data_IF_107212036261
#
_entry.id   IF_107212036261
#
_cell.length_a   1.000
_cell.length_b   1.000
_cell.length_c   1.000
_cell.angle_alpha   90.00
_cell.angle_beta   90.00
_cell.angle_gamma   90.00
#
_symmetry.space_group_name_H-M   'P 1'
#
loop_
_entity.id
_entity.type
_entity.pdbx_description
1 polymer ?
#
# COMPACT_ATOMS: atom_id res chain seq x y z
N UNK A 1 -33.60 35.14 15.47
CA UNK A 1 -33.04 34.12 15.00
C UNK A 1 -33.71 33.24 14.44
N UNK A 2 -33.82 33.67 13.29
CA UNK A 2 -34.78 32.69 11.84
C UNK A 2 -34.32 33.22 10.72
N UNK A 3 -33.57 34.33 10.40
CA UNK A 3 -33.29 34.84 8.82
C UNK A 3 -31.68 34.53 9.07
N UNK A 4 -30.93 33.43 9.57
CA UNK A 4 -29.53 32.82 9.37
C UNK A 4 -29.39 31.40 8.43
N UNK A 5 -30.77 31.25 7.87
CA UNK A 5 -30.58 29.66 7.57
C UNK A 5 -31.01 30.20 5.63
N UNK A 6 -31.43 31.39 5.41
CA UNK A 6 -31.92 31.76 4.04
C UNK A 6 -30.94 31.67 3.05
N UNK A 7 -29.88 32.16 3.64
CA UNK A 7 -28.96 32.73 2.55
C UNK A 7 -27.63 31.47 2.44
N UNK A 8 -28.09 30.31 2.79
CA UNK A 8 -27.52 29.20 2.04
C UNK A 8 -28.23 28.90 0.95
N UNK A 9 -29.56 29.08 0.41
CA UNK A 9 -30.41 28.04 -0.21
C UNK A 9 -30.04 28.72 -1.92
N UNK A 10 -29.76 30.04 -1.95
CA UNK A 10 -28.85 30.64 -3.43
C UNK A 10 -27.95 30.50 -3.86
N UNK A 11 -27.20 29.78 -3.72
CA UNK A 11 -25.69 29.22 -3.80
C UNK A 11 -25.28 27.87 -4.20
N UNK A 12 -26.25 26.91 -4.16
CA UNK A 12 -25.99 25.48 -3.67
C UNK A 12 -26.37 24.67 -5.13
N UNK A 13 -25.51 24.61 -5.90
CA UNK A 13 -25.85 23.71 -7.21
C UNK A 13 -25.85 22.67 -6.79
N UNK A 14 -26.44 20.90 -5.92
CA UNK A 14 -25.50 19.72 -6.38
C UNK A 14 -26.54 19.14 -7.21
N UNK A 15 -26.25 18.54 -7.68
CA UNK A 15 -26.49 17.78 -8.53
C UNK A 15 -27.32 16.48 -7.77
N UNK A 16 -28.76 16.59 -8.54
CA UNK A 16 -30.13 15.47 -7.93
C UNK A 16 -30.26 14.31 -8.42
N UNK A 17 -28.97 13.47 -8.72
CA UNK A 17 -28.85 12.07 -9.46
C UNK A 17 -28.17 11.55 -8.33
N UNK A 18 -28.19 11.59 -7.31
CA UNK A 18 -27.39 10.53 -6.17
C UNK A 18 -28.57 10.66 -5.01
N UNK A 19 -28.45 9.27 -4.98
CA UNK A 19 -29.00 8.65 -3.41
C UNK A 19 -28.26 7.85 -2.60
N UNK A 20 -27.12 8.43 -1.85
CA UNK A 20 -25.98 7.78 -0.80
C UNK A 20 -26.70 6.91 -0.38
N UNK A 21 -28.17 6.61 0.59
CA UNK A 21 -28.45 5.47 1.17
C UNK A 21 -28.52 4.29 0.50
N UNK A 22 -29.08 4.47 -1.01
CA UNK A 22 -29.66 3.40 -2.27
C UNK A 22 -28.01 2.93 -2.81
N UNK A 23 -27.02 3.68 -2.68
CA UNK A 23 -25.99 4.09 -4.09
C UNK A 23 -24.71 3.50 -2.96
N UNK A 24 -24.75 3.71 -1.95
CA UNK A 24 -23.85 3.29 -1.18
C UNK A 24 -23.24 1.95 -1.01
N UNK A 25 -21.86 1.52 -1.34
CA UNK A 25 -21.30 0.57 -1.48
C UNK A 25 -20.01 0.48 -0.74
N UNK A 26 -19.28 -0.47 0.33
CA UNK A 26 -18.36 -0.39 0.72
C UNK A 26 -16.84 -0.49 -0.14
N UNK A 27 -16.12 -0.22 -0.08
CA UNK A 27 -14.77 -1.06 -1.26
C UNK A 27 -14.50 -2.40 -0.62
N UNK A 28 -14.72 -2.51 -2.40
CA UNK A 28 -14.59 -4.00 -2.31
C UNK A 28 -13.24 -4.47 -1.97
N UNK A 29 -12.63 -5.68 -1.09
CA UNK A 29 -11.60 -6.38 -0.58
C UNK A 29 -11.16 -7.40 -1.20
N UNK A 30 -9.75 -7.53 -1.49
CA UNK A 30 -9.42 -8.38 -2.04
C UNK A 30 -9.50 -9.43 -0.76
N UNK A 31 -9.65 -10.85 -0.72
CA UNK A 31 -9.68 -11.91 -0.06
C UNK A 31 -8.16 -11.94 0.65
N UNK A 32 -8.30 -12.70 1.73
CA UNK A 32 -6.90 -13.09 2.03
C UNK A 32 -6.24 -14.29 1.04
N UNK A 33 -4.86 -14.08 0.70
CA UNK A 33 -4.39 -14.85 -0.28
C UNK A 33 -3.23 -14.24 -1.09
N UNK A 34 -2.22 -15.66 -1.61
CA UNK A 34 -1.03 -15.06 -2.17
C UNK A 34 -1.93 -14.79 -3.92
N UNK A 35 -1.06 -13.42 -4.54
CA UNK A 35 -1.52 -13.27 -5.65
C UNK A 35 -0.26 -12.40 -6.53
N UNK A 36 -0.49 -12.51 -8.02
CA UNK A 36 0.82 -12.30 -8.81
C UNK A 36 0.46 -11.03 -9.07
N UNK A 37 1.43 -10.29 -9.37
CA UNK A 37 1.64 -8.88 -9.41
C UNK A 37 3.17 -8.30 -10.28
N UNK A 38 2.32 -7.44 -11.09
CA UNK A 38 3.77 -6.50 -11.55
C UNK A 38 4.47 -5.01 -10.61
N UNK A 39 5.35 -4.65 -10.37
CA UNK A 39 5.49 -3.29 -9.51
C UNK A 39 5.28 -2.43 -11.09
N UNK A 40 4.56 -1.32 -10.65
CA UNK A 40 4.08 -0.35 -11.23
C UNK A 40 4.65 1.20 -10.93
N UNK A 41 4.87 0.87 -9.90
CA UNK A 41 5.82 2.67 -9.44
C UNK A 41 6.43 2.42 -8.32
N UNK A 42 7.26 2.85 -8.09
CA UNK A 42 8.07 2.99 -6.84
C UNK A 42 8.47 4.48 -6.50
N UNK A 43 7.76 4.81 -5.29
CA UNK A 43 8.29 6.53 -4.98
C UNK A 43 8.83 6.46 -3.60
N UNK A 44 9.77 7.82 -2.94
CA UNK A 44 10.13 7.86 -1.83
C UNK A 44 8.99 8.91 -1.28
N UNK A 45 8.89 8.51 -0.12
CA UNK A 45 7.71 9.48 0.72
C UNK A 45 8.61 10.24 1.83
N UNK A 46 9.14 11.21 1.60
CA UNK A 46 10.26 11.60 2.38
C UNK A 46 9.68 12.39 3.92
N UNK A 47 8.24 12.40 3.94
CA UNK A 47 7.54 12.64 4.97
C UNK A 47 7.54 11.73 5.94
N UNK A 48 7.62 10.10 5.22
CA UNK A 48 7.21 8.92 6.19
C UNK A 48 8.37 8.14 6.32
N UNK A 49 9.16 8.60 5.59
CA UNK A 49 11.19 8.29 5.53
C UNK A 49 10.28 6.55 5.32
N UNK A 50 9.61 6.82 3.84
CA UNK A 50 9.34 5.51 3.21
C UNK A 50 10.50 5.17 1.77
N UNK A 51 10.19 4.01 1.59
CA UNK A 51 9.96 3.45 -0.21
C UNK A 51 8.70 3.09 -0.36
N UNK A 52 8.09 3.54 -0.96
CA UNK A 52 6.52 3.10 -1.37
C UNK A 52 6.26 2.33 -2.59
N UNK A 53 5.69 1.16 -2.69
CA UNK A 53 5.80 0.42 -3.49
C UNK A 53 4.45 -0.13 -3.97
N UNK A 54 3.95 0.33 -5.39
CA UNK A 54 2.98 0.08 -6.04
C UNK A 54 3.19 -0.98 -6.95
N UNK A 55 1.82 -1.74 -6.73
CA UNK A 55 1.74 -3.06 -7.43
C UNK A 55 0.35 -3.34 -7.87
N UNK A 56 0.43 -3.90 -9.18
CA UNK A 56 -1.18 -4.32 -10.14
C UNK A 56 -0.94 -5.54 -10.30
N UNK A 57 -2.16 -6.06 -9.32
CA UNK A 57 -2.58 -7.66 -9.29
C UNK A 57 -2.41 -7.67 -10.92
N UNK A 58 -2.42 -9.50 -11.29
CA UNK A 58 -2.64 -9.76 -12.94
C UNK A 58 -2.64 -11.09 -12.65
N UNK A 59 -3.43 -11.82 -13.79
CA UNK A 59 -3.70 -13.24 -13.99
C UNK A 59 -3.76 -14.13 -12.45
N UNK A 60 -4.60 -13.63 -11.69
CA UNK A 60 -4.85 -14.34 -10.67
C UNK A 60 -6.38 -14.51 -10.49
N UNK A 61 -7.15 -13.80 -11.43
CA UNK A 61 -8.71 -14.66 -11.56
C UNK A 61 -9.30 -14.20 -10.30
N UNK A 62 -10.88 -14.37 -10.85
CA UNK A 62 -11.80 -14.21 -9.20
C UNK A 62 -11.84 -13.03 -8.74
N UNK A 63 -12.95 -12.75 -8.12
CA UNK A 63 -13.84 -11.87 -7.53
C UNK A 63 -13.49 -11.21 -6.24
N UNK A 64 -13.80 -10.13 -5.84
CA UNK A 64 -13.25 -9.53 -4.31
C UNK A 64 -14.19 -9.68 -3.59
N UNK A 65 -14.51 -9.50 -2.34
CA UNK A 65 -15.95 -9.64 -1.50
C UNK A 65 -16.96 -9.21 -1.85
N UNK A 66 -17.53 -8.37 -3.15
CA UNK A 66 -18.65 -7.45 -3.52
C UNK A 66 -18.89 -8.65 -4.91
N UNK A 67 -18.61 -10.14 -4.67
CA UNK A 67 -18.74 -10.87 -5.56
C UNK A 67 -18.84 -10.21 -6.94
N UNK A 68 -18.86 -8.78 -7.87
CA UNK A 68 -18.65 -8.50 -8.96
C UNK A 68 -17.48 -7.80 -9.67
N UNK A 69 -16.42 -6.90 -8.55
CA UNK A 69 -15.38 -6.63 -8.99
C UNK A 69 -14.20 -7.40 -9.07
N UNK A 70 -13.57 -7.25 -9.84
CA UNK A 70 -12.35 -8.48 -10.73
C UNK A 70 -11.39 -7.93 -9.31
N UNK A 71 -10.92 -9.36 -9.18
CA UNK A 71 -9.32 -9.12 -8.28
C UNK A 71 -7.69 -8.06 -9.60
N UNK A 72 -8.13 -8.85 -10.58
CA UNK A 72 -6.74 -8.49 -11.34
C UNK A 72 -6.64 -7.17 -11.97
N UNK A 73 -6.04 -6.06 -11.95
CA UNK A 73 -6.29 -4.71 -12.39
C UNK A 73 -6.44 -3.87 -10.77
N UNK A 74 -6.41 -4.78 -9.47
CA UNK A 74 -6.48 -4.12 -8.19
C UNK A 74 -5.00 -3.44 -8.16
N UNK A 75 -4.66 -2.12 -7.22
CA UNK A 75 -3.61 -2.14 -7.17
C UNK A 75 -3.34 -1.77 -5.85
N UNK A 76 -2.43 -2.25 -5.21
CA UNK A 76 -2.22 -2.27 -3.59
C UNK A 76 -0.32 -2.21 -3.23
N UNK A 77 -0.24 -1.41 -2.34
CA UNK A 77 0.57 -0.49 -1.76
C UNK A 77 1.46 -1.44 -0.52
N UNK A 78 2.66 -1.49 -1.04
CA UNK A 78 3.74 -1.61 0.44
C UNK A 78 4.88 -0.60 0.73
N UNK A 79 5.32 -0.74 2.00
CA UNK A 79 6.40 0.17 2.45
C UNK A 79 7.40 -0.24 3.43
N UNK A 80 8.56 -0.18 2.46
CA UNK A 80 9.53 -0.01 3.26
C UNK A 80 10.05 1.01 4.21
N UNK A 81 10.16 1.45 5.51
CA UNK A 81 10.41 1.71 6.33
C UNK A 81 11.67 1.99 6.37
N UNK A 82 12.60 3.40 5.88
CA UNK A 82 13.57 3.80 6.14
C UNK A 82 14.11 4.18 7.90
N UNK A 83 15.25 3.56 8.18
CA UNK A 83 15.95 4.54 8.96
C UNK A 83 15.92 6.15 9.52
N UNK A 84 15.35 6.70 10.37
CA UNK A 84 15.45 7.67 10.85
C UNK A 84 16.32 8.13 11.74
N UNK A 85 17.14 9.85 12.15
CA UNK A 85 17.46 10.32 12.70
C UNK A 85 17.24 9.70 14.14
N UNK A 86 17.49 9.50 15.11
CA UNK A 86 17.06 8.78 16.68
C UNK A 86 16.07 7.45 16.73
N UNK A 87 16.51 6.66 15.84
CA UNK A 87 16.06 5.27 16.03
C UNK A 87 16.41 4.40 16.35
N UNK A 88 18.11 4.86 16.25
CA UNK A 88 19.21 4.28 17.02
C UNK A 88 18.80 4.00 18.21
N UNK A 89 18.33 5.00 18.99
CA UNK A 89 17.83 5.65 20.36
C UNK A 89 16.63 4.71 21.17
N UNK A 90 16.10 4.83 19.89
CA UNK A 90 14.38 4.03 20.79
C UNK A 90 14.82 2.59 20.35
N UNK A 91 13.92 1.83 21.25
CA UNK A 91 13.42 0.64 21.24
C UNK A 91 11.80 0.49 20.74
N UNK A 92 12.06 -1.21 19.56
CA UNK A 92 10.65 -1.67 19.40
C UNK A 92 9.68 -1.57 20.46
N UNK A 93 8.19 -1.70 20.37
CA UNK A 93 7.07 -2.09 21.57
C UNK A 93 7.74 -3.29 22.18
N UNK A 94 8.57 -3.98 21.49
CA UNK A 94 8.48 -5.63 22.06
C UNK A 94 10.16 -5.19 23.10
N UNK A 95 10.64 -4.44 22.98
CA UNK A 95 12.02 -3.93 23.98
C UNK A 95 13.17 -4.67 23.13
N UNK A 96 13.24 -5.45 21.94
CA UNK A 96 14.33 -6.50 21.78
C UNK A 96 15.27 -5.86 20.95
N UNK A 97 15.32 -5.19 20.03
CA UNK A 97 16.17 -4.28 19.18
C UNK A 97 15.80 -2.72 18.89
N UNK A 98 17.11 -1.88 18.56
CA UNK A 98 16.09 -0.24 17.92
C UNK A 98 15.19 -0.35 17.28
N UNK A 99 14.70 0.68 16.47
CA UNK A 99 13.74 0.70 15.46
C UNK A 99 14.51 0.67 13.99
N UNK A 100 16.28 1.34 14.51
CA UNK A 100 16.62 1.60 13.32
C UNK A 100 17.20 0.14 12.90
N UNK A 101 17.94 -0.56 13.62
CA UNK A 101 17.80 -2.48 13.80
C UNK A 101 16.66 -2.84 13.15
N UNK A 102 15.32 -2.59 13.57
CA UNK A 102 14.20 -3.28 13.06
C UNK A 102 13.97 -2.68 11.45
N UNK A 103 14.05 -1.56 10.76
CA UNK A 103 13.85 -1.18 9.68
C UNK A 103 14.92 -1.78 8.74
N UNK A 104 16.27 -1.97 9.12
CA UNK A 104 17.44 -2.52 8.73
C UNK A 104 17.26 -3.67 8.26
N UNK A 105 16.73 -4.75 9.31
CA UNK A 105 16.14 -6.07 9.42
C UNK A 105 15.25 -6.47 8.47
N UNK A 106 14.19 -5.35 8.33
CA UNK A 106 13.23 -5.55 7.12
C UNK A 106 13.56 -5.33 5.75
N UNK A 107 14.03 -4.29 5.79
CA UNK A 107 14.98 -3.97 4.49
C UNK A 107 15.69 -4.92 3.75
N UNK A 108 16.53 -5.71 4.27
CA UNK A 108 17.48 -6.85 4.32
C UNK A 108 16.49 -7.84 3.83
N UNK A 109 15.20 -8.35 4.65
CA UNK A 109 14.49 -9.65 4.27
C UNK A 109 13.52 -9.30 2.87
N UNK A 110 13.25 -7.75 2.39
CA UNK A 110 11.99 -7.77 1.34
C UNK A 110 13.55 -7.83 0.32
N UNK A 111 14.66 -7.44 0.23
CA UNK A 111 15.52 -7.04 -0.77
C UNK A 111 15.68 -8.82 -0.96
N UNK A 112 16.14 -9.37 0.28
CA UNK A 112 16.01 -10.70 -0.37
C UNK A 112 15.09 -11.61 -0.90
N UNK A 113 14.06 -11.48 -0.58
CA UNK A 113 12.73 -11.86 -0.70
C UNK A 113 12.55 -11.75 -2.34
N UNK A 114 12.91 -10.51 -2.95
CA UNK A 114 12.43 -9.92 -4.12
C UNK A 114 13.93 -10.41 -5.24
N UNK A 115 14.57 -10.66 -4.37
CA UNK A 115 16.31 -10.89 -4.91
C UNK A 115 16.35 -9.80 -5.34
N UNK A 116 16.93 -8.30 -4.88
CA UNK A 116 16.87 -7.13 -5.44
C UNK A 116 18.01 -6.20 -4.58
N UNK A 117 18.88 -5.30 -5.17
CA UNK A 117 19.64 -5.10 -4.33
C UNK A 117 19.41 -3.58 -3.39
N UNK A 118 19.02 -3.57 -2.07
CA UNK A 118 19.00 -2.62 -1.30
C UNK A 118 20.11 -2.15 -0.20
N UNK A 119 21.22 -2.54 -0.79
CA UNK A 119 22.15 -2.98 0.75
C UNK A 119 22.97 -1.49 1.31
N UNK A 120 22.59 -0.15 0.33
CA UNK A 120 23.01 1.16 0.35
C UNK A 120 21.73 1.91 0.07
N UNK A 121 22.08 3.43 0.77
CA UNK A 121 20.81 4.49 0.31
C UNK A 121 21.60 4.81 -1.37
N UNK A 122 22.73 4.64 -1.83
CA UNK A 122 23.37 5.05 -3.20
C UNK A 122 22.57 4.28 -4.09
N UNK A 123 22.40 2.84 -3.56
CA UNK A 123 22.33 1.66 -4.84
C UNK A 123 20.38 2.03 -4.23
N UNK A 124 19.96 1.99 -3.52
CA UNK A 124 18.45 2.55 -3.87
C UNK A 124 18.04 3.58 -4.64
N UNK A 125 18.84 4.81 -4.08
CA UNK A 125 18.82 5.88 -5.00
C UNK A 125 19.08 6.00 -6.98
N UNK A 126 20.37 4.88 -6.94
CA UNK A 126 20.43 4.76 -8.41
C UNK A 126 19.13 3.89 -9.03
N UNK A 127 18.52 2.89 -8.14
CA UNK A 127 17.78 1.84 -9.03
C UNK A 127 16.51 2.84 -8.91
N UNK A 128 15.81 3.77 -8.32
CA UNK A 128 14.78 3.81 -8.10
C UNK A 128 15.12 5.62 -9.57
N UNK A 129 16.24 5.82 -9.88
CA UNK A 129 16.55 6.81 -10.74
C UNK A 129 16.34 6.16 -12.03
N UNK A 130 17.08 5.25 -11.84
CA UNK A 130 16.78 4.15 -13.34
C UNK A 130 15.80 3.48 -13.55
N UNK A 131 14.78 3.76 -12.67
CA UNK A 131 13.47 2.97 -12.78
C UNK A 131 14.06 1.19 -12.96
N UNK A 132 14.52 0.62 -12.22
CA UNK A 132 15.41 -0.74 -12.71
C UNK A 132 13.93 -1.90 -12.11
N UNK A 133 13.31 -1.28 -10.57
CA UNK A 133 12.25 -2.11 -10.58
C UNK A 133 11.43 -2.13 -11.20
N UNK A 134 10.72 -1.17 -12.16
CA UNK A 134 9.82 -1.10 -12.83
C UNK A 134 9.50 -2.40 -13.57
N UNK A 135 8.05 -2.88 -13.37
CA UNK A 135 7.91 -4.21 -14.49
C UNK A 135 8.70 -5.40 -13.54
N UNK A 136 9.18 -5.53 -12.12
CA UNK A 136 9.61 -6.58 -11.55
C UNK A 136 8.22 -7.31 -10.92
N UNK A 137 8.44 -8.74 -11.39
CA UNK A 137 7.04 -9.81 -10.75
C UNK A 137 7.37 -9.99 -9.72
N UNK A 138 6.10 -9.89 -8.94
CA UNK A 138 6.37 -10.55 -7.24
C UNK A 138 4.62 -10.98 -7.17
N UNK A 139 4.76 -12.22 -5.88
CA UNK A 139 4.25 -12.64 -5.17
C UNK A 139 3.93 -12.07 -4.19
N UNK A 140 2.68 -11.53 -3.85
CA UNK A 140 2.03 -10.55 -2.83
C UNK A 140 0.70 -11.47 -1.78
N UNK A 141 1.54 -11.33 -0.67
CA UNK A 141 0.70 -12.06 0.65
C UNK A 141 -0.20 -11.18 1.09
N UNK A 142 -1.71 -10.94 0.47
CA UNK A 142 -2.68 -9.96 1.01
C UNK A 142 -3.31 -10.73 2.44
N UNK A 143 -3.91 -9.62 2.75
CA UNK A 143 -4.46 -9.73 4.05
C UNK A 143 -5.68 -8.59 4.48
N UNK A 144 -7.22 -8.97 4.42
CA UNK A 144 -7.49 -7.58 5.27
C UNK A 144 -7.54 -7.76 6.62
N UNK A 145 -7.17 -6.23 6.53
CA UNK A 145 -6.88 -6.00 8.06
C UNK A 145 -7.82 -4.95 8.79
N UNK A 146 -8.44 -4.69 9.48
CA UNK A 146 -9.35 -3.56 10.44
C UNK A 146 -8.33 -2.66 11.21
N UNK A 147 -8.52 -1.51 10.91
CA UNK A 147 -8.21 -0.10 11.56
C UNK A 147 -8.97 0.82 11.52
N UNK A 148 -9.49 1.11 13.10
CA UNK A 148 -10.63 2.29 13.11
C UNK A 148 -11.99 2.09 12.56
N UNK A 149 -11.96 0.61 12.40
CA UNK A 149 -13.68 0.25 12.25
C UNK A 149 -13.31 0.16 10.64
N UNK A 150 -12.64 0.40 9.85
CA UNK A 150 -12.72 0.51 8.79
C UNK A 150 -11.46 -1.22 7.74
N UNK A 151 -12.28 -1.35 7.36
CA UNK A 151 -11.23 -2.68 6.39
C UNK A 151 -10.74 -2.23 5.73
N UNK A 152 -9.44 -3.17 4.53
CA UNK A 152 -8.71 -2.26 3.86
C UNK A 152 -7.67 -3.24 3.61
N UNK A 153 -6.86 -3.63 2.51
CA UNK A 153 -5.89 -4.84 2.63
C UNK A 153 -4.34 -3.71 2.37
N UNK A 154 -3.75 -5.09 3.49
CA UNK A 154 -2.72 -4.83 3.85
C UNK A 154 -2.08 -6.37 2.92
N UNK A 155 -0.68 -5.82 2.56
CA UNK A 155 0.39 -6.59 1.61
C UNK A 155 1.66 -7.21 3.05
N UNK A 156 0.97 -8.29 3.52
CA UNK A 156 2.01 -8.51 4.76
C UNK A 156 3.52 -9.14 4.16
N UNK A 157 3.61 -9.59 2.84
CA UNK A 157 4.82 -10.47 2.47
C UNK A 157 4.93 -10.01 0.70
N UNK A 158 6.31 -9.63 0.48
CA UNK A 158 6.14 -9.50 -0.98
C UNK A 158 7.72 -10.40 -1.61
N UNK A 159 7.65 -11.47 -2.05
CA UNK A 159 8.66 -12.39 -2.78
C UNK A 159 8.47 -12.18 -4.10
N UNK A 160 9.92 -12.79 -4.65
CA UNK A 160 9.95 -12.82 -6.11
C UNK A 160 8.66 -13.96 -6.74
N UNK A 161 8.01 -13.34 -8.19
CA UNK A 161 7.29 -14.20 -8.68
C UNK A 161 7.84 -15.69 -9.02
N UNK A 162 6.68 -16.71 -8.06
CA UNK A 162 6.66 -17.94 -8.59
C UNK A 162 6.24 -18.62 -9.85
N UNK A 163 5.76 -17.39 -10.84
CA UNK A 163 5.59 -18.00 -12.29
C UNK A 163 7.42 -17.53 -12.43
N UNK A 164 7.81 -18.89 -13.23
CA UNK A 164 9.22 -18.46 -14.14
C UNK A 164 8.59 -19.47 -15.09
#
# INVERSE_FOLDING_TARGET
>A
MADEWNDLEEGIKIETDFNVEDEYRPDPLIPAGTYHAAVTRVVFDAEQQAIVWHFVLHDNGGMMSDGNTGVDGATVQYRNWLPRPGDENELTSNGRSTKRQSKINMLQQFSNNLGINMSTPEKIITAMAEQEWIGLEADLMISPREWDGKFYNDVKKVTRSSML
#
